data_IF_454824414674
#
_entry.id   IF_454824414674
#
_cell.length_a   1.000
_cell.length_b   1.000
_cell.length_c   1.000
_cell.angle_alpha   90.00
_cell.angle_beta   90.00
_cell.angle_gamma   90.00
#
_symmetry.space_group_name_H-M   'P 1'
#
loop_
_entity.id
_entity.type
_entity.pdbx_description
1 polymer ?
#
# COMPACT_ATOMS: atom_id res chain seq x y z
N UNK A 1 -31.36 -66.55 3.41
CA UNK A 1 -30.23 -66.92 2.69
C UNK A 1 -30.45 -65.09 2.52
N UNK A 2 -30.60 -63.96 2.76
CA UNK A 2 -30.30 -63.01 2.23
C UNK A 2 -29.22 -62.46 1.53
N UNK A 3 -29.07 -62.73 0.28
CA UNK A 3 -27.95 -62.43 -0.26
C UNK A 3 -29.09 -60.98 -1.17
N UNK A 4 -28.27 -59.83 -1.08
CA UNK A 4 -28.36 -58.52 -2.20
C UNK A 4 -29.38 -58.79 -3.43
N UNK A 5 -29.78 -58.27 -3.50
CA UNK A 5 -30.65 -58.87 -4.99
C UNK A 5 -29.65 -58.13 -5.93
N UNK A 6 -29.42 -58.89 -6.95
CA UNK A 6 -28.86 -58.57 -8.45
C UNK A 6 -27.20 -58.78 -8.32
N UNK A 7 -26.89 -59.18 -7.37
CA UNK A 7 -25.12 -59.69 -6.71
C UNK A 7 -24.11 -60.10 -7.93
N UNK A 8 -25.00 -61.31 -8.51
CA UNK A 8 -24.15 -62.20 -9.56
C UNK A 8 -23.83 -61.16 -10.84
N UNK A 9 -25.42 -60.40 -11.07
CA UNK A 9 -25.41 -59.39 -12.11
C UNK A 9 -24.34 -57.99 -12.07
N UNK A 10 -24.32 -57.75 -10.55
CA UNK A 10 -23.30 -56.63 -10.09
C UNK A 10 -21.65 -56.74 -10.53
N UNK A 11 -21.69 -58.08 -10.31
CA UNK A 11 -20.18 -58.99 -10.58
C UNK A 11 -19.92 -59.16 -11.94
N UNK A 12 -20.28 -59.67 -12.38
CA UNK A 12 -20.59 -59.75 -13.87
C UNK A 12 -20.26 -58.70 -14.69
N UNK A 13 -21.05 -57.80 -14.70
CA UNK A 13 -20.91 -56.25 -15.08
C UNK A 13 -19.79 -55.92 -14.77
N UNK A 14 -19.25 -55.85 -13.25
CA UNK A 14 -18.11 -55.26 -12.81
C UNK A 14 -16.72 -55.85 -13.54
N UNK A 15 -17.15 -56.91 -13.32
CA UNK A 15 -15.54 -58.07 -13.91
C UNK A 15 -15.21 -57.89 -15.85
N UNK A 16 -16.40 -57.48 -16.31
CA UNK A 16 -16.25 -57.36 -17.67
C UNK A 16 -15.80 -56.00 -17.99
N UNK A 17 -16.48 -54.96 -16.89
CA UNK A 17 -15.56 -53.34 -17.57
C UNK A 17 -13.97 -53.44 -16.64
N UNK A 18 -13.78 -54.17 -15.68
CA UNK A 18 -12.60 -54.61 -15.30
C UNK A 18 -11.47 -54.80 -16.20
N UNK A 19 -11.88 -55.89 -17.07
CA UNK A 19 -11.40 -56.12 -18.45
C UNK A 19 -10.84 -55.46 -19.32
N UNK A 20 -12.22 -54.52 -19.97
CA UNK A 20 -12.33 -53.78 -20.97
C UNK A 20 -11.30 -52.20 -20.54
N UNK A 21 -10.96 -51.88 -19.01
CA UNK A 21 -10.40 -51.17 -18.43
C UNK A 21 -8.40 -51.70 -18.44
N UNK A 22 -8.62 -52.76 -18.28
CA UNK A 22 -7.35 -53.06 -18.31
C UNK A 22 -6.97 -53.37 -19.57
N UNK A 23 -7.71 -53.36 -20.99
CA UNK A 23 -7.49 -52.80 -22.23
C UNK A 23 -7.44 -51.75 -22.71
N UNK A 24 -7.80 -50.79 -21.86
CA UNK A 24 -7.88 -49.30 -22.42
C UNK A 24 -8.36 -48.77 -22.85
N UNK A 25 -10.09 -49.77 -22.78
CA UNK A 25 -11.28 -49.41 -23.90
C UNK A 25 -12.02 -48.40 -23.51
N UNK A 26 -12.83 -47.09 -24.19
CA UNK A 26 -13.40 -46.87 -23.28
C UNK A 26 -15.05 -47.60 -24.16
N UNK A 27 -15.88 -47.79 -22.95
CA UNK A 27 -16.98 -48.07 -22.91
C UNK A 27 -18.48 -47.24 -22.77
N UNK A 28 -18.84 -47.37 -24.53
CA UNK A 28 -19.88 -46.87 -24.89
C UNK A 28 -21.14 -47.49 -23.73
N UNK A 29 -22.49 -46.88 -23.10
CA UNK A 29 -23.80 -47.67 -22.41
C UNK A 29 -24.15 -48.30 -23.73
N UNK A 30 -24.11 -47.84 -25.15
CA UNK A 30 -24.44 -48.85 -26.18
C UNK A 30 -23.93 -50.19 -26.01
N UNK A 31 -22.51 -50.05 -26.05
CA UNK A 31 -21.40 -51.20 -25.77
C UNK A 31 -21.80 -52.50 -24.61
N UNK A 32 -22.04 -51.41 -23.48
CA UNK A 32 -22.38 -52.08 -21.94
C UNK A 32 -24.14 -53.19 -22.47
N UNK A 33 -24.91 -52.26 -23.01
CA UNK A 33 -25.84 -53.13 -23.49
C UNK A 33 -25.76 -54.30 -24.39
N UNK A 34 -25.43 -53.83 -25.26
CA UNK A 34 -24.90 -54.77 -26.85
C UNK A 34 -24.08 -56.30 -26.02
N UNK A 35 -23.81 -56.02 -24.92
CA UNK A 35 -22.45 -57.10 -24.59
C UNK A 35 -23.35 -57.87 -23.82
N UNK A 36 -24.02 -57.54 -22.65
CA UNK A 36 -25.05 -58.15 -21.94
C UNK A 36 -26.63 -58.63 -22.31
N UNK A 37 -26.73 -58.01 -23.70
CA UNK A 37 -27.96 -58.80 -24.19
C UNK A 37 -27.78 -59.69 -25.52
N UNK A 38 -26.14 -59.90 -25.21
CA UNK A 38 -25.37 -61.65 -25.90
C UNK A 38 -25.70 -62.62 -25.31
N UNK A 39 -25.34 -63.63 -25.46
CA UNK A 39 -24.95 -64.83 -25.14
C UNK A 39 -23.62 -64.82 -24.48
N UNK A 40 -23.75 -65.32 -22.98
CA UNK A 40 -24.34 -66.21 -22.03
C UNK A 40 -25.44 -65.24 -21.32
N UNK A 41 -24.96 -63.81 -21.13
CA UNK A 41 -26.33 -63.48 -20.47
C UNK A 41 -27.62 -63.04 -20.67
N UNK A 42 -28.10 -62.49 -22.27
CA UNK A 42 -29.33 -62.44 -22.39
C UNK A 42 -30.40 -61.48 -21.68
N UNK A 43 -29.45 -60.65 -21.05
CA UNK A 43 -30.03 -59.38 -20.14
C UNK A 43 -31.23 -58.34 -21.13
N UNK A 44 -32.26 -58.00 -20.35
CA UNK A 44 -32.49 -56.99 -21.78
C UNK A 44 -32.04 -55.69 -21.09
N UNK A 45 -32.13 -54.32 -22.09
CA UNK A 45 -31.45 -53.53 -22.08
C UNK A 45 -31.70 -52.70 -20.94
N UNK A 46 -33.16 -52.84 -20.47
CA UNK A 46 -33.76 -52.24 -18.82
C UNK A 46 -33.26 -52.91 -17.95
N UNK A 47 -32.78 -53.57 -17.82
CA UNK A 47 -31.97 -54.69 -16.72
C UNK A 47 -30.63 -54.80 -16.92
N UNK A 48 -30.00 -54.19 -17.87
CA UNK A 48 -28.30 -53.86 -18.17
C UNK A 48 -28.09 -52.87 -17.21
N UNK A 49 -29.47 -51.79 -17.86
CA UNK A 49 -29.30 -49.91 -17.23
C UNK A 49 -29.76 -50.03 -15.76
N UNK A 50 -30.94 -50.72 -15.42
CA UNK A 50 -30.89 -51.33 -14.08
C UNK A 50 -29.77 -51.60 -13.07
N UNK A 51 -28.78 -52.42 -13.69
CA UNK A 51 -27.73 -52.66 -13.04
C UNK A 51 -26.61 -51.93 -12.77
N UNK A 52 -26.71 -51.09 -14.22
CA UNK A 52 -25.49 -50.04 -14.31
C UNK A 52 -25.81 -48.67 -13.32
N UNK A 53 -26.96 -48.62 -13.04
CA UNK A 53 -27.63 -47.26 -12.58
C UNK A 53 -27.55 -48.23 -11.25
N UNK A 54 -27.78 -49.09 -10.49
CA UNK A 54 -27.60 -49.48 -9.33
C UNK A 54 -25.65 -49.42 -8.92
N UNK A 55 -24.80 -50.22 -9.49
CA UNK A 55 -23.69 -49.78 -9.71
C UNK A 55 -23.62 -48.38 -9.55
N UNK A 56 -23.60 -47.68 -10.30
CA UNK A 56 -23.22 -46.01 -10.43
C UNK A 56 -24.18 -45.29 -9.23
N UNK A 57 -24.52 -45.94 -8.39
CA UNK A 57 -25.30 -45.30 -7.12
C UNK A 57 -24.65 -45.85 -5.84
N UNK A 58 -23.47 -47.22 -6.17
CA UNK A 58 -22.85 -47.63 -5.12
C UNK A 58 -21.52 -47.01 -5.14
N UNK A 59 -21.01 -46.07 -6.44
CA UNK A 59 -20.24 -45.29 -6.41
C UNK A 59 -19.17 -46.64 -7.31
N UNK A 60 -19.52 -47.72 -7.86
CA UNK A 60 -18.42 -48.47 -8.69
C UNK A 60 -18.05 -48.16 -9.41
N UNK A 61 -19.00 -47.55 -10.65
CA UNK A 61 -19.13 -47.09 -12.01
C UNK A 61 -18.89 -45.43 -11.60
N UNK A 62 -18.90 -44.71 -12.56
CA UNK A 62 -18.95 -43.52 -12.98
C UNK A 62 -19.32 -43.53 -14.40
N UNK A 63 -20.13 -42.40 -14.53
CA UNK A 63 -20.67 -42.09 -16.19
C UNK A 63 -20.10 -41.34 -16.47
N UNK A 64 -19.38 -40.83 -17.72
CA UNK A 64 -18.92 -39.96 -18.22
C UNK A 64 -19.83 -39.28 -20.09
N UNK A 65 -19.57 -37.91 -19.78
CA UNK A 65 -20.36 -37.79 -21.19
C UNK A 65 -18.98 -36.74 -21.73
N UNK A 66 -18.35 -36.68 -22.99
CA UNK A 66 -17.97 -36.03 -23.20
C UNK A 66 -16.46 -36.41 -22.63
N UNK A 67 -15.88 -35.42 -22.04
CA UNK A 67 -14.85 -35.56 -20.95
C UNK A 67 -14.91 -34.98 -19.86
N UNK A 68 -16.31 -34.61 -19.42
CA UNK A 68 -17.05 -34.73 -17.88
C UNK A 68 -17.60 -35.66 -17.12
N UNK A 69 -17.47 -35.80 -15.79
CA UNK A 69 -18.09 -36.86 -15.34
C UNK A 69 -19.81 -36.12 -15.26
N UNK A 70 -20.42 -37.31 -15.38
CA UNK A 70 -22.05 -37.20 -15.16
C UNK A 70 -22.67 -36.91 -13.32
N UNK A 71 -23.42 -35.97 -13.41
CA UNK A 71 -24.39 -35.61 -12.09
C UNK A 71 -25.33 -36.64 -12.41
N UNK A 72 -25.45 -37.49 -11.44
CA UNK A 72 -26.18 -39.07 -11.18
C UNK A 72 -27.33 -38.53 -10.84
N UNK A 73 -27.24 -37.30 -9.63
CA UNK A 73 -28.47 -36.58 -9.52
C UNK A 73 -28.96 -35.67 -10.48
N UNK A 74 -29.11 -35.29 -11.78
CA UNK A 74 -29.74 -34.22 -12.61
C UNK A 74 -31.39 -34.50 -12.63
N UNK A 75 -31.78 -33.84 -12.90
CA UNK A 75 -33.53 -34.55 -13.67
C UNK A 75 -33.63 -34.76 -14.93
N UNK A 76 -32.80 -34.19 -15.90
CA UNK A 76 -32.74 -34.54 -17.41
C UNK A 76 -32.09 -35.94 -17.57
N UNK A 77 -30.81 -36.29 -16.37
CA UNK A 77 -30.10 -37.47 -16.78
C UNK A 77 -31.14 -38.71 -16.99
N UNK A 78 -32.01 -39.20 -16.29
CA UNK A 78 -33.33 -40.39 -16.38
C UNK A 78 -33.48 -40.17 -18.23
N UNK A 79 -33.86 -39.15 -18.53
CA UNK A 79 -34.67 -38.70 -20.07
C UNK A 79 -33.51 -38.95 -20.92
N UNK A 80 -32.59 -38.49 -20.59
CA UNK A 80 -30.87 -38.68 -21.87
C UNK A 80 -30.88 -40.06 -22.41
N UNK A 81 -30.42 -41.05 -20.66
CA UNK A 81 -29.81 -42.21 -20.91
C UNK A 81 -30.78 -43.21 -21.31
N UNK A 82 -32.29 -42.59 -21.24
CA UNK A 82 -33.64 -43.61 -22.00
C UNK A 82 -33.70 -43.05 -23.48
N UNK A 83 -32.95 -41.88 -24.36
CA UNK A 83 -33.36 -41.72 -25.30
C UNK A 83 -31.57 -42.33 -26.43
N UNK A 84 -32.51 -43.28 -27.59
CA UNK A 84 -31.66 -43.87 -28.31
C UNK A 84 -30.50 -43.34 -29.28
N UNK A 85 -30.72 -41.97 -29.40
CA UNK A 85 -29.90 -40.81 -29.71
C UNK A 85 -29.09 -40.17 -29.08
N UNK A 86 -28.77 -40.10 -27.39
CA UNK A 86 -28.31 -39.85 -26.53
C UNK A 86 -27.31 -40.85 -25.62
N UNK A 87 -27.83 -42.11 -25.24
CA UNK A 87 -27.76 -43.03 -24.85
C UNK A 87 -25.95 -43.13 -25.45
N UNK A 88 -25.36 -43.36 -26.76
CA UNK A 88 -24.02 -43.66 -27.34
C UNK A 88 -23.45 -42.69 -26.91
N UNK A 89 -23.49 -41.06 -26.46
CA UNK A 89 -22.60 -40.37 -26.15
C UNK A 89 -22.34 -40.17 -24.85
N UNK A 90 -22.26 -41.51 -24.07
CA UNK A 90 -22.08 -41.80 -22.44
C UNK A 90 -21.36 -42.88 -22.41
N UNK A 91 -20.29 -42.31 -21.81
CA UNK A 91 -19.50 -43.75 -21.51
C UNK A 91 -19.29 -44.18 -19.75
N UNK A 92 -19.14 -45.59 -19.43
CA UNK A 92 -19.12 -46.08 -18.30
C UNK A 92 -17.55 -46.83 -17.73
N UNK A 93 -17.56 -45.87 -16.89
CA UNK A 93 -15.90 -47.12 -16.20
C UNK A 93 -15.92 -47.42 -15.01
N UNK A 94 -15.09 -48.16 -14.31
CA UNK A 94 -15.16 -48.77 -13.37
C UNK A 94 -14.23 -46.95 -12.31
N UNK A 95 -15.08 -46.74 -11.17
CA UNK A 95 -14.83 -45.72 -9.95
C UNK A 95 -13.11 -46.24 -9.77
N UNK A 96 -12.08 -45.45 -9.95
CA UNK A 96 -10.92 -45.67 -9.50
C UNK A 96 -10.90 -45.81 -7.54
N UNK A 97 -10.17 -46.87 -7.30
CA UNK A 97 -10.35 -47.50 -5.60
C UNK A 97 -9.93 -46.52 -5.21
N UNK A 98 -9.99 -46.04 -3.80
CA UNK A 98 -9.94 -45.02 -2.68
C UNK A 98 -9.42 -45.97 -2.04
N UNK A 99 -7.95 -45.54 -1.70
CA UNK A 99 -6.79 -45.82 -1.00
C UNK A 99 -7.19 -46.11 -0.05
N UNK A 100 -7.82 -46.58 1.09
CA UNK A 100 -8.18 -46.61 2.80
C UNK A 100 -7.02 -45.55 3.53
N UNK A 101 -5.90 -45.93 3.12
CA UNK A 101 -4.94 -45.29 4.28
C UNK A 101 -4.72 -43.64 3.97
N UNK A 102 -5.27 -43.21 2.76
CA UNK A 102 -5.11 -42.21 1.97
C UNK A 102 -6.22 -41.71 2.22
N UNK A 103 -7.17 -42.05 2.30
CA UNK A 103 -9.06 -41.94 2.75
C UNK A 103 -8.57 -41.42 4.39
N UNK A 104 -7.67 -41.92 5.14
CA UNK A 104 -7.11 -41.73 6.52
C UNK A 104 -6.93 -41.01 6.70
N UNK A 105 -6.06 -40.01 6.07
CA UNK A 105 -5.26 -38.76 6.21
C UNK A 105 -5.71 -37.93 5.94
N UNK A 106 -6.90 -38.15 5.00
CA UNK A 106 -7.84 -37.02 4.66
C UNK A 106 -8.22 -36.60 5.55
N UNK A 107 -9.28 -37.50 6.13
CA UNK A 107 -10.39 -37.40 7.17
C UNK A 107 -9.42 -36.90 8.39
N UNK A 108 -8.43 -37.08 9.15
CA UNK A 108 -7.65 -37.10 9.71
C UNK A 108 -7.10 -35.31 9.81
N UNK A 109 -6.96 -34.74 8.68
CA UNK A 109 -6.78 -33.28 8.80
C UNK A 109 -8.37 -32.47 7.94
N UNK A 110 -9.57 -33.44 8.58
CA UNK A 110 -10.53 -32.39 7.84
C UNK A 110 -11.08 -31.97 8.66
N UNK A 111 -11.13 -31.58 10.02
CA UNK A 111 -11.29 -30.69 11.03
C UNK A 111 -10.57 -29.17 10.82
N UNK A 112 -9.46 -29.10 9.81
CA UNK A 112 -8.76 -28.08 10.14
C UNK A 112 -8.88 -27.26 8.91
N UNK A 113 -9.38 -27.91 7.34
CA UNK A 113 -9.60 -27.54 6.56
C UNK A 113 -10.89 -27.69 5.65
N UNK A 114 -11.65 -28.17 6.63
CA UNK A 114 -13.54 -28.24 6.29
C UNK A 114 -14.25 -27.48 7.44
N UNK A 115 -15.27 -26.48 7.02
CA UNK A 115 -16.23 -26.23 8.03
C UNK A 115 -17.67 -27.14 7.80
N UNK A 116 -17.62 -27.75 9.11
CA UNK A 116 -18.86 -28.01 9.64
C UNK A 116 -18.67 -29.96 9.51
N UNK A 117 -19.84 -30.48 9.33
CA UNK A 117 -19.54 -31.79 9.99
C UNK A 117 -19.23 -32.82 8.19
N UNK A 118 -17.91 -33.35 8.49
CA UNK A 118 -17.78 -34.17 7.78
C UNK A 118 -18.63 -35.57 7.30
N UNK A 119 -18.17 -35.99 5.96
CA UNK A 119 -19.20 -37.04 5.53
C UNK A 119 -18.58 -38.13 5.69
N UNK A 120 -18.70 -39.52 5.79
CA UNK A 120 -18.42 -40.70 6.25
C UNK A 120 -18.42 -41.12 4.57
N UNK A 121 -19.48 -40.87 3.79
CA UNK A 121 -19.24 -41.09 2.32
C UNK A 121 -17.89 -40.37 1.79
N UNK A 122 -16.82 -40.87 0.96
CA UNK A 122 -15.63 -40.67 0.47
C UNK A 122 -15.86 -39.54 -0.70
N UNK A 123 -17.39 -40.04 -1.41
CA UNK A 123 -17.69 -39.01 -2.80
C UNK A 123 -17.75 -38.25 -2.14
N UNK A 124 -18.79 -37.88 -1.08
CA UNK A 124 -19.24 -36.49 -0.59
C UNK A 124 -18.33 -35.79 0.31
N UNK A 125 -17.61 -36.35 0.63
CA UNK A 125 -15.91 -36.01 1.06
C UNK A 125 -15.25 -35.06 0.20
N UNK A 126 -15.07 -35.82 -0.55
CA UNK A 126 -14.46 -35.47 -2.01
C UNK A 126 -14.93 -33.81 -2.57
N UNK A 127 -16.14 -33.72 -2.69
CA UNK A 127 -16.99 -32.76 -2.84
C UNK A 127 -16.89 -31.68 -1.84
N UNK A 128 -16.75 -32.01 -0.09
CA UNK A 128 -16.99 -30.83 0.44
C UNK A 128 -15.81 -30.56 0.50
N UNK A 129 -14.51 -31.11 0.37
CA UNK A 129 -12.89 -30.71 0.19
C UNK A 129 -12.95 -29.53 -1.41
N UNK A 130 -13.53 -29.98 -2.26
CA UNK A 130 -13.78 -29.29 -3.44
C UNK A 130 -14.34 -27.60 -3.32
N UNK A 131 -15.16 -28.02 -2.91
CA UNK A 131 -16.38 -26.57 -2.51
C UNK A 131 -15.30 -25.95 -1.20
N UNK A 132 -14.69 -26.11 -0.25
CA UNK A 132 -14.00 -25.51 0.57
C UNK A 132 -12.60 -25.24 -0.11
N UNK A 133 -11.98 -25.96 -1.06
CA UNK A 133 -10.84 -25.47 -1.62
C UNK A 133 -11.11 -24.13 -2.56
N UNK A 134 -11.87 -24.35 -3.50
CA UNK A 134 -12.62 -23.26 -4.22
C UNK A 134 -12.82 -22.04 -3.82
N UNK A 135 -13.57 -22.08 -2.15
CA UNK A 135 -13.94 -20.95 -1.56
C UNK A 135 -13.00 -20.03 -1.08
N UNK A 136 -11.42 -20.72 -0.52
CA UNK A 136 -10.15 -20.94 0.00
C UNK A 136 -9.39 -20.19 -1.13
N UNK A 137 -9.59 -20.42 -2.42
CA UNK A 137 -8.39 -20.11 -3.72
C UNK A 137 -9.37 -18.97 -3.56
N UNK A 138 -10.63 -18.50 -4.25
CA UNK A 138 -11.31 -17.29 -3.88
C UNK A 138 -10.70 -16.02 -3.16
N UNK A 139 -10.50 -16.39 -1.68
CA UNK A 139 -10.10 -15.55 -1.03
C UNK A 139 -8.59 -15.57 -0.99
N UNK A 140 -7.64 -16.06 -1.10
CA UNK A 140 -6.11 -15.81 -1.38
C UNK A 140 -5.98 -15.05 -2.81
N UNK A 141 -6.91 -15.26 -3.70
CA UNK A 141 -6.60 -14.65 -4.99
C UNK A 141 -6.95 -13.15 -4.60
N UNK A 142 -7.99 -12.53 -4.14
CA UNK A 142 -8.28 -11.63 -3.29
C UNK A 142 -7.31 -10.88 -2.64
N UNK A 143 -6.82 -11.47 -1.57
CA UNK A 143 -5.31 -11.16 -1.06
C UNK A 143 -4.20 -11.10 -2.15
N UNK A 144 -3.81 -11.90 -2.79
CA UNK A 144 -3.01 -11.83 -3.68
C UNK A 144 -2.92 -10.10 -4.58
N UNK A 145 -4.48 -10.13 -4.76
CA UNK A 145 -4.36 -8.32 -5.78
C UNK A 145 -4.19 -7.58 -4.87
N UNK A 146 -4.24 -7.75 -3.34
CA UNK A 146 -3.62 -6.91 -2.56
C UNK A 146 -2.31 -6.89 -2.61
N UNK A 147 -1.72 -7.90 -2.15
CA UNK A 147 -0.08 -8.01 -1.92
C UNK A 147 0.54 -7.41 -3.40
N UNK A 148 0.21 -7.74 -4.54
CA UNK A 148 0.57 -7.09 -6.15
C UNK A 148 0.85 -5.58 -5.83
N UNK A 149 0.03 -5.09 -4.52
CA UNK A 149 -0.10 -3.66 -4.70
C UNK A 149 1.00 -2.90 -3.88
N UNK A 150 1.78 -3.60 -3.77
CA UNK A 150 3.26 -3.57 -3.10
C UNK A 150 3.52 -4.06 -1.44
N UNK A 151 2.59 -4.92 -1.02
CA UNK A 151 1.95 -5.41 0.12
C UNK A 151 2.91 -7.02 0.69
N UNK A 152 3.45 -7.55 1.70
CA UNK A 152 4.18 -8.97 1.53
C UNK A 152 2.84 -9.75 0.96
N UNK A 153 3.77 -10.73 1.17
CA UNK A 153 3.12 -12.49 1.11
C UNK A 153 2.70 -12.80 -0.48
N UNK A 154 2.77 -12.40 -1.50
CA UNK A 154 2.72 -12.31 -2.59
C UNK A 154 2.92 -13.29 -3.18
N UNK A 155 4.39 -13.83 -2.67
CA UNK A 155 4.59 -15.02 -3.29
C UNK A 155 4.30 -16.20 -2.29
N UNK A 156 4.08 -16.25 -1.13
CA UNK A 156 3.65 -17.21 -0.77
C UNK A 156 2.16 -17.67 -1.12
N UNK A 157 1.54 -16.43 -0.74
CA UNK A 157 -0.24 -16.49 -1.75
C UNK A 157 -0.05 -17.56 -2.88
N UNK A 158 0.91 -16.97 -4.08
CA UNK A 158 1.30 -17.82 -5.27
C UNK A 158 1.25 -19.48 -5.10
N UNK A 159 2.24 -19.89 -3.75
CA UNK A 159 2.59 -21.21 -3.59
C UNK A 159 1.63 -21.83 -2.90
N UNK A 160 0.31 -21.34 -2.53
CA UNK A 160 -0.61 -21.74 -2.06
C UNK A 160 -1.68 -21.97 -2.97
N UNK A 161 -1.50 -20.86 -3.92
CA UNK A 161 -2.80 -20.77 -4.76
C UNK A 161 -2.33 -21.97 -5.81
N UNK A 162 -1.15 -22.02 -6.15
CA UNK A 162 -0.70 -23.69 -6.89
C UNK A 162 -0.91 -24.67 -6.46
N UNK A 163 -0.84 -25.02 -4.95
CA UNK A 163 -1.32 -25.94 -4.39
C UNK A 163 -2.94 -26.54 -4.47
N UNK A 164 -3.49 -25.40 -4.35
CA UNK A 164 -4.78 -25.28 -4.23
C UNK A 164 -5.52 -25.89 -5.67
N UNK A 165 -4.82 -24.64 -6.58
CA UNK A 165 -5.20 -25.64 -8.15
C UNK A 165 -4.66 -27.15 -8.52
N UNK A 166 -3.77 -27.57 -8.37
CA UNK A 166 -3.46 -29.00 -8.01
C UNK A 166 -4.55 -29.52 -7.76
N UNK A 167 -4.61 -29.70 -6.20
CA UNK A 167 -6.22 -30.29 -5.78
C UNK A 167 -7.10 -30.29 -6.48
N UNK A 168 -7.34 -28.99 -6.76
CA UNK A 168 -8.51 -28.93 -7.72
C UNK A 168 -8.87 -29.68 -9.23
N UNK A 169 -7.49 -30.03 -9.63
CA UNK A 169 -7.20 -30.36 -10.92
C UNK A 169 -7.59 -31.27 -11.24
N UNK A 170 -7.95 -32.58 -10.25
CA UNK A 170 -8.11 -34.03 -9.88
C UNK A 170 -9.30 -34.15 -9.77
N UNK A 171 -10.17 -35.08 -11.08
CA UNK A 171 -11.32 -35.40 -11.64
C UNK A 171 -11.75 -36.69 -10.88
N UNK A 172 -11.58 -36.84 -9.36
CA UNK A 172 -11.94 -38.26 -9.11
C UNK A 172 -11.45 -38.11 -7.60
N UNK A 173 -12.16 -38.94 -6.46
CA UNK A 173 -11.94 -39.10 -5.42
C UNK A 173 -10.74 -39.47 -5.11
N UNK A 174 -10.61 -40.69 -5.86
CA UNK A 174 -9.15 -41.60 -5.62
C UNK A 174 -7.89 -40.73 -5.72
N UNK A 175 -7.90 -40.10 -7.19
CA UNK A 175 -6.88 -39.43 -7.52
C UNK A 175 -6.64 -37.81 -6.62
N UNK A 176 -7.62 -37.66 -6.29
CA UNK A 176 -7.40 -36.31 -5.12
C UNK A 176 -7.07 -36.61 -3.54
N UNK A 177 -7.53 -37.90 -3.27
CA UNK A 177 -6.83 -38.69 -1.92
C UNK A 177 -5.36 -38.81 -1.77
N UNK A 178 -5.32 -40.03 -3.09
CA UNK A 178 -3.53 -39.74 -3.31
C UNK A 178 -2.88 -38.52 -3.61
N UNK A 179 -3.32 -37.71 -4.57
CA UNK A 179 -2.41 -36.40 -3.96
C UNK A 179 -2.69 -35.82 -3.09
N UNK A 180 -3.51 -35.68 -2.60
CA UNK A 180 -3.73 -35.17 -0.83
C UNK A 180 -2.66 -35.59 0.34
N UNK A 181 -2.58 -37.08 -0.13
CA UNK A 181 -1.64 -37.58 0.27
C UNK A 181 -0.30 -37.51 0.66
N UNK A 182 0.28 -37.41 -0.79
CA UNK A 182 1.74 -37.16 -1.58
C UNK A 182 1.94 -35.48 -1.21
N UNK A 183 0.80 -34.63 -0.90
CA UNK A 183 0.69 -33.10 -0.73
C UNK A 183 0.98 -33.03 0.84
N UNK A 184 0.68 -33.57 1.93
CA UNK A 184 0.46 -33.24 3.21
C UNK A 184 1.12 -32.76 3.94
N UNK A 185 2.23 -32.95 3.64
CA UNK A 185 3.34 -32.05 4.45
C UNK A 185 3.04 -30.38 4.13
N UNK A 186 3.15 -30.18 2.75
CA UNK A 186 2.60 -29.02 1.77
C UNK A 186 1.38 -28.43 2.60
N UNK A 187 0.31 -29.10 2.63
CA UNK A 187 -0.83 -29.01 3.52
C UNK A 187 -0.80 -28.55 4.35
N UNK A 188 -0.04 -29.32 5.38
CA UNK A 188 0.17 -28.77 6.88
C UNK A 188 0.52 -27.34 6.88
N UNK A 189 1.55 -27.35 6.11
CA UNK A 189 1.91 -25.60 5.89
C UNK A 189 1.13 -24.86 5.60
N UNK A 190 0.79 -24.90 4.57
CA UNK A 190 -0.32 -24.69 3.66
C UNK A 190 -1.82 -23.86 5.30
N UNK A 191 -1.50 -25.07 6.21
CA UNK A 191 -2.93 -24.23 7.46
C UNK A 191 -2.65 -23.17 8.09
N UNK A 192 -1.07 -23.52 8.32
CA UNK A 192 -0.40 -21.94 9.49
C UNK A 192 -0.21 -21.00 8.60
N UNK A 193 0.14 -20.99 7.25
CA UNK A 193 0.12 -19.61 6.50
C UNK A 193 -1.01 -19.51 5.91
N UNK A 194 -2.42 -19.91 5.97
CA UNK A 194 -3.96 -19.59 5.85
C UNK A 194 -3.70 -18.22 7.22
N UNK A 195 -4.00 -19.22 8.40
CA UNK A 195 -3.91 -18.66 9.85
C UNK A 195 -2.88 -17.18 10.14
N UNK A 196 -2.03 -16.70 9.43
CA UNK A 196 -0.95 -15.74 9.18
C UNK A 196 -1.32 -15.13 8.22
N UNK A 197 -2.15 -14.77 7.13
CA UNK A 197 -2.45 -14.62 5.69
C UNK A 197 -3.55 -13.78 6.57
N UNK A 198 -4.40 -14.42 7.09
CA UNK A 198 -5.80 -14.03 7.81
C UNK A 198 -5.69 -13.01 8.88
N UNK A 199 -4.68 -13.54 9.74
CA UNK A 199 -4.09 -12.02 10.78
C UNK A 199 -3.72 -10.64 10.23
N UNK A 200 -3.02 -10.86 9.01
CA UNK A 200 -2.24 -10.05 8.12
C UNK A 200 -3.32 -9.20 7.14
N UNK A 201 -3.85 -9.74 6.77
CA UNK A 201 -5.12 -8.98 5.56
C UNK A 201 -6.44 -8.53 5.97
N UNK A 202 -6.63 -9.39 7.91
CA UNK A 202 -8.06 -8.92 8.54
C UNK A 202 -7.87 -7.92 9.08
N UNK A 203 -6.36 -8.14 10.10
CA UNK A 203 -6.31 -7.20 10.92
C UNK A 203 -5.39 -6.36 11.34
N UNK A 204 -3.87 -6.39 10.73
CA UNK A 204 -2.80 -6.06 10.48
C UNK A 204 -2.56 -5.04 9.53
N UNK A 205 -3.34 -5.48 8.70
CA UNK A 205 -3.14 -4.73 7.25
C UNK A 205 -2.89 -3.22 7.40
N UNK A 206 -4.36 -2.61 8.07
CA UNK A 206 -4.30 -1.15 8.47
C UNK A 206 -2.84 -0.82 9.31
N UNK A 207 -2.05 -1.36 10.59
CA UNK A 207 -1.66 -0.56 11.43
C UNK A 207 0.11 -0.77 10.24
N UNK A 208 -0.12 -1.88 9.18
CA UNK A 208 1.12 -2.06 7.94
C UNK A 208 1.21 -0.89 7.26
N UNK A 209 0.00 -0.35 6.89
CA UNK A 209 -0.47 0.87 6.01
C UNK A 209 0.18 2.23 6.82
N UNK A 210 -0.34 2.33 7.75
CA UNK A 210 -0.06 3.58 8.53
C UNK A 210 1.33 3.65 8.68
N UNK A 211 1.84 2.86 9.25
CA UNK A 211 3.88 2.58 9.45
C UNK A 211 4.02 3.08 7.94
N UNK A 212 3.53 2.62 7.35
CA UNK A 212 4.44 3.42 5.74
C UNK A 212 4.10 4.42 5.25
N UNK A 213 3.16 4.98 5.83
CA UNK A 213 2.06 6.41 5.21
C UNK A 213 3.31 7.30 6.50
N UNK A 214 3.78 7.06 7.42
CA UNK A 214 4.07 7.40 8.74
C UNK A 214 5.46 7.62 8.03
N UNK A 215 6.19 6.93 7.47
CA UNK A 215 7.68 6.84 7.37
C UNK A 215 7.97 7.97 6.12
N UNK A 216 7.03 7.96 4.85
CA UNK A 216 6.96 8.31 3.64
C UNK A 216 6.74 9.84 4.29
N UNK A 217 6.10 10.04 5.30
CA UNK A 217 5.81 11.75 5.79
C UNK A 217 7.07 11.99 6.69
N UNK A 218 7.83 11.13 7.35
CA UNK A 218 8.72 11.56 8.09
C UNK A 218 9.84 11.63 7.54
N UNK A 219 10.00 10.93 6.30
CA UNK A 219 11.50 10.63 5.58
C UNK A 219 12.02 12.11 4.92
N UNK A 220 11.50 13.28 4.38
CA UNK A 220 11.79 14.12 3.89
C UNK A 220 12.25 15.16 5.42
N UNK A 221 11.71 15.06 6.50
CA UNK A 221 11.78 15.54 8.01
C UNK A 221 13.34 15.21 8.25
N UNK A 222 13.64 14.11 8.30
CA UNK A 222 14.51 13.04 9.06
C UNK A 222 16.38 14.08 9.10
N UNK A 223 16.38 14.44 7.59
CA UNK A 223 17.53 15.39 7.41
C UNK A 223 17.77 16.57 8.32
N UNK A 224 16.53 17.02 9.30
CA UNK A 224 16.90 18.13 10.58
C UNK A 224 16.53 16.92 11.66
N UNK A 225 17.15 16.01 11.94
CA UNK A 225 16.94 14.45 12.71
C UNK A 225 18.81 14.55 13.07
N UNK A 226 19.33 14.56 14.11
CA UNK A 226 20.72 14.22 14.12
C UNK A 226 20.88 13.03 15.41
N UNK A 227 19.61 12.28 15.76
CA UNK A 227 19.65 11.75 17.16
C UNK A 227 20.47 10.31 16.66
N UNK A 228 20.97 9.43 16.77
CA UNK A 228 21.67 8.43 15.99
C UNK A 228 20.27 7.39 16.79
N UNK A 229 20.17 7.22 17.82
CA UNK A 229 18.90 6.04 18.16
C UNK A 229 17.33 5.92 17.43
N UNK A 230 17.27 7.47 17.13
CA UNK A 230 16.15 7.97 16.60
C UNK A 230 15.97 7.22 15.00
N UNK A 231 17.13 8.02 14.25
CA UNK A 231 17.70 6.98 12.48
C UNK A 231 17.56 5.36 12.41
N UNK A 232 18.21 5.31 13.60
CA UNK A 232 18.08 3.37 13.76
C UNK A 232 16.26 3.15 13.71
N UNK A 233 15.73 3.35 14.30
CA UNK A 233 14.35 3.31 14.62
C UNK A 233 13.42 2.86 13.00
N UNK A 234 13.84 4.28 12.73
CA UNK A 234 13.62 4.26 11.11
C UNK A 234 13.97 2.98 10.49
N UNK A 235 15.43 3.11 10.41
CA UNK A 235 16.04 1.60 9.87
C UNK A 235 15.33 0.63 9.82
N UNK A 236 14.90 0.23 11.12
CA UNK A 236 13.99 -1.04 11.53
C UNK A 236 13.06 -0.99 10.94
N UNK A 237 12.32 0.35 10.94
CA UNK A 237 10.90 0.29 10.37
C UNK A 237 10.99 0.13 8.35
N UNK A 238 12.05 0.50 8.15
CA UNK A 238 11.91 0.05 6.69
C UNK A 238 12.90 -1.24 6.57
N UNK A 239 13.32 -2.15 7.57
CA UNK A 239 13.59 -3.48 7.32
C UNK A 239 12.10 -4.39 7.58
N UNK A 240 11.45 -4.17 8.75
CA UNK A 240 9.85 -4.90 8.65
C UNK A 240 9.06 -4.78 7.69
N UNK A 241 9.03 -3.34 7.25
CA UNK A 241 8.21 -3.26 5.81
C UNK A 241 8.65 -3.59 4.81
N UNK A 242 9.87 -3.86 4.61
CA UNK A 242 10.43 -4.98 3.31
C UNK A 242 10.24 -6.74 4.04
N UNK A 243 10.35 -7.20 4.82
CA UNK A 243 10.23 -8.30 5.15
C UNK A 243 9.11 -9.11 4.25
N UNK A 244 9.22 -10.05 3.50
CA UNK A 244 8.02 -11.27 3.05
C UNK A 244 7.44 -11.36 3.89
N UNK A 245 7.53 -11.76 5.17
CA UNK A 245 6.62 -11.48 6.81
C UNK A 245 6.89 -10.95 7.79
N UNK A 246 6.09 -9.85 7.77
CA UNK A 246 6.03 -8.83 8.71
C UNK A 246 5.18 -9.33 9.85
N UNK A 247 4.76 -10.09 10.15
CA UNK A 247 3.27 -10.66 11.28
C UNK A 247 3.82 -10.14 12.52
N UNK A 248 4.89 -11.19 12.82
CA UNK A 248 5.16 -10.89 13.94
C UNK A 248 5.65 -9.28 14.63
N UNK A 249 6.02 -8.88 13.51
CA UNK A 249 6.96 -7.38 13.95
C UNK A 249 5.72 -5.90 13.61
N UNK A 250 4.80 -6.06 13.04
CA UNK A 250 4.14 -5.23 13.20
C UNK A 250 3.53 -4.07 13.87
N UNK A 251 3.07 -5.06 15.39
CA UNK A 251 2.88 -4.28 16.75
C UNK A 251 4.07 -3.66 17.29
N UNK A 252 5.41 -3.88 16.63
CA UNK A 252 6.63 -2.84 17.14
C UNK A 252 6.62 -1.74 16.16
N UNK A 253 6.04 -1.55 15.18
CA UNK A 253 6.30 -0.14 14.15
C UNK A 253 5.47 1.22 15.08
N UNK A 254 4.69 1.01 15.47
CA UNK A 254 3.79 2.22 16.15
C UNK A 254 5.09 2.42 17.26
N UNK A 255 5.37 1.66 18.25
CA UNK A 255 6.79 2.25 18.69
C UNK A 255 7.86 2.69 18.77
N UNK A 256 8.39 2.61 17.13
CA UNK A 256 9.21 2.45 16.92
C UNK A 256 9.00 4.14 16.47
N UNK A 257 8.18 4.08 15.56
CA UNK A 257 7.98 5.53 14.80
C UNK A 257 7.48 6.73 16.22
N UNK A 258 6.83 6.45 16.89
CA UNK A 258 6.22 7.79 17.62
C UNK A 258 7.16 8.36 18.42
N UNK A 259 8.73 8.18 18.74
CA UNK A 259 9.83 8.82 19.12
C UNK A 259 10.27 9.80 17.75
N UNK A 260 10.14 9.65 16.85
CA UNK A 260 10.64 9.96 15.41
C UNK A 260 9.61 11.18 15.11
N UNK A 261 8.57 10.93 15.08
CA UNK A 261 7.32 11.74 15.03
C UNK A 261 7.34 12.76 16.48
N UNK A 262 7.48 12.07 17.63
CA UNK A 262 7.36 13.53 18.51
C UNK A 262 8.97 14.83 18.34
N UNK A 263 9.78 14.03 17.99
CA UNK A 263 11.07 14.99 17.67
C UNK A 263 10.92 16.15 16.40
N UNK A 264 10.28 15.31 15.01
CA UNK A 264 9.85 15.77 13.99
C UNK A 264 8.87 17.10 14.38
N UNK A 265 7.90 17.18 15.30
CA UNK A 265 7.13 17.87 16.09
C UNK A 265 7.90 18.65 16.81
N UNK A 266 8.35 18.49 17.69
CA UNK A 266 9.41 19.36 18.37
C UNK A 266 10.30 20.11 17.38
N UNK A 267 10.66 19.71 16.94
CA UNK A 267 11.85 20.77 16.03
C UNK A 267 10.87 21.55 15.12
N UNK A 268 9.93 20.59 14.38
CA UNK A 268 9.20 22.06 13.39
C UNK A 268 8.35 22.93 14.59
N UNK A 269 8.15 22.71 16.09
CA UNK A 269 7.98 23.94 16.69
C UNK A 269 8.32 24.78 16.97
N UNK A 270 9.74 24.06 17.04
CA UNK A 270 10.59 24.96 17.73
C UNK A 270 11.68 26.25 16.57
N UNK A 271 11.29 25.74 15.55
CA UNK A 271 11.63 26.26 14.13
C UNK A 271 10.81 27.77 13.82
N UNK A 272 9.17 27.33 14.42
CA UNK A 272 8.16 27.99 14.17
C UNK A 272 8.53 29.43 15.21
N UNK A 273 8.74 29.18 16.13
CA UNK A 273 8.96 29.67 17.61
C UNK A 273 10.49 31.10 16.98
N UNK A 274 11.27 30.10 16.21
CA UNK A 274 12.09 30.98 15.89
C UNK A 274 12.24 31.68 14.66
N UNK A 275 10.98 31.68 13.83
CA UNK A 275 10.47 32.90 13.04
C UNK A 275 9.96 33.28 13.36
N UNK A 276 9.17 33.36 14.37
CA UNK A 276 7.92 34.51 15.57
C UNK A 276 9.14 35.38 16.20
N UNK A 277 10.26 34.54 16.96
CA UNK A 277 10.99 35.25 17.95
C UNK A 277 12.05 36.36 16.97
N UNK A 278 12.42 35.89 15.44
CA UNK A 278 13.42 36.79 14.51
C UNK A 278 11.75 38.11 13.98
N UNK A 279 10.45 37.87 14.10
CA UNK A 279 9.75 38.64 13.53
C UNK A 279 10.00 39.51 14.25
N UNK A 280 9.63 39.78 16.25
CA UNK A 280 10.03 40.22 17.02
C UNK A 280 11.55 41.29 17.03
N UNK A 281 12.13 40.69 16.95
CA UNK A 281 13.42 40.90 16.93
C UNK A 281 14.00 42.20 15.70
N UNK A 282 13.01 41.78 14.44
CA UNK A 282 13.26 42.53 13.22
C UNK A 282 11.85 43.68 13.60
N UNK A 283 11.09 44.07 14.22
CA UNK A 283 10.50 44.76 15.12
C UNK A 283 10.93 45.72 15.48
N UNK A 284 11.74 45.31 16.58
CA UNK A 284 12.57 46.28 17.61
C UNK A 284 13.41 47.15 16.31
N UNK A 285 14.26 45.97 15.61
CA UNK A 285 15.47 46.93 14.62
C UNK A 285 14.60 47.88 13.89
N UNK A 286 13.34 47.48 13.53
CA UNK A 286 12.72 48.60 12.66
C UNK A 286 12.43 49.69 13.50
N UNK A 287 12.04 49.98 14.54
CA UNK A 287 11.61 50.58 15.90
C UNK A 287 12.80 51.38 15.87
N UNK A 288 14.14 51.30 16.33
CA UNK A 288 15.44 51.55 16.76
C UNK A 288 15.38 52.16 15.75
N UNK A 289 15.66 51.68 14.29
CA UNK A 289 15.71 52.65 12.85
C UNK A 289 15.02 54.10 12.43
N UNK A 290 13.95 53.80 12.99
CA UNK A 290 12.79 54.91 13.14
C UNK A 290 13.64 55.89 14.52
N UNK A 291 13.67 55.51 15.56
CA UNK A 291 14.15 56.40 16.52
C UNK A 291 15.53 57.07 16.27
N UNK A 292 16.19 56.09 15.60
CA UNK A 292 17.72 56.77 15.45
C UNK A 292 17.99 57.94 14.13
N UNK A 293 16.67 57.41 12.93
CA UNK A 293 17.25 58.06 12.05
C UNK A 293 15.82 59.33 11.46
N UNK A 294 14.84 58.76 12.27
CA UNK A 294 13.21 59.77 11.76
C UNK A 294 12.97 60.15 13.08
N UNK A 295 13.92 60.69 13.85
CA UNK A 295 12.98 61.12 15.52
C UNK A 295 12.26 61.98 15.59
N UNK A 296 12.09 63.02 14.95
CA UNK A 296 11.44 64.59 15.03
C UNK A 296 9.99 63.76 14.21
N UNK A 297 9.70 62.63 13.64
CA UNK A 297 8.85 62.59 12.69
C UNK A 297 8.09 61.41 12.91
N UNK A 298 8.77 60.65 13.41
CA UNK A 298 8.30 59.20 14.17
C UNK A 298 7.03 59.01 14.38
N UNK A 299 6.60 59.79 14.74
CA UNK A 299 4.77 59.67 14.90
C UNK A 299 3.62 59.77 14.07
N UNK A 300 4.48 60.72 12.56
CA UNK A 300 3.88 60.70 11.42
C UNK A 300 4.21 59.57 10.82
N UNK A 301 4.98 58.34 11.00
CA UNK A 301 5.30 57.10 10.46
C UNK A 301 3.98 56.55 10.77
N UNK A 302 3.51 55.60 9.84
CA UNK A 302 2.19 54.26 9.83
C UNK A 302 2.98 52.74 9.83
N UNK A 303 3.94 52.28 11.01
CA UNK A 303 4.65 51.33 11.07
C UNK A 303 3.47 50.39 10.56
N UNK A 304 2.05 50.58 10.99
CA UNK A 304 1.57 49.48 10.98
C UNK A 304 0.96 48.60 9.41
N UNK A 305 1.29 49.77 8.75
CA UNK A 305 1.55 49.22 6.92
C UNK A 305 2.72 48.92 6.93
N UNK A 306 3.79 49.83 7.07
CA UNK A 306 5.06 49.09 6.74
C UNK A 306 5.13 47.50 7.57
N UNK A 307 5.00 47.33 8.61
CA UNK A 307 4.90 45.98 9.38
C UNK A 307 3.95 44.63 8.64
N UNK A 308 3.25 45.07 7.73
CA UNK A 308 2.01 44.08 7.29
C UNK A 308 2.95 43.32 6.80
N UNK A 309 4.06 43.20 5.79
CA UNK A 309 4.81 42.38 5.02
C UNK A 309 5.43 41.34 6.36
N UNK A 310 5.78 41.95 7.43
CA UNK A 310 6.39 40.97 8.81
C UNK A 310 5.04 39.70 9.19
N UNK A 311 3.91 41.04 9.31
CA UNK A 311 2.29 39.70 9.53
C UNK A 311 2.36 38.65 8.56
N UNK A 312 2.36 39.26 7.28
CA UNK A 312 1.66 38.06 6.19
C UNK A 312 2.92 36.80 6.84
N UNK A 313 4.44 37.12 6.81
CA UNK A 313 5.16 35.80 6.82
C UNK A 313 5.04 35.13 8.35
N UNK A 314 4.49 35.60 9.10
CA UNK A 314 4.23 35.88 10.55
C UNK A 314 2.57 34.45 10.21
N UNK A 315 1.78 35.13 9.82
CA UNK A 315 0.74 34.54 9.93
C UNK A 315 0.79 33.04 8.82
N UNK A 316 1.54 33.19 7.97
CA UNK A 316 1.77 32.26 6.96
C UNK A 316 2.49 30.71 7.54
N UNK A 317 3.52 31.02 8.76
CA UNK A 317 4.12 30.17 9.34
C UNK A 317 3.04 29.40 9.95
N UNK A 318 2.08 29.68 10.60
CA UNK A 318 1.18 29.00 11.55
C UNK A 318 0.47 27.56 10.51
N UNK A 319 0.69 28.18 8.96
CA UNK A 319 -0.09 27.17 8.61
C UNK A 319 1.34 26.04 7.51
N UNK A 320 2.26 26.32 8.51
CA UNK A 320 3.42 25.13 7.57
C UNK A 320 3.15 23.89 8.53
N UNK A 321 3.30 23.13 7.61
CA UNK A 321 3.33 21.32 8.29
C UNK A 321 5.05 20.99 8.26
N UNK A 322 5.99 21.40 7.44
CA UNK A 322 7.08 20.93 7.49
C UNK A 322 8.51 21.85 8.13
N UNK A 323 9.55 21.34 8.50
CA UNK A 323 10.23 22.20 9.08
C UNK A 323 10.73 23.02 7.85
N UNK A 324 11.56 22.80 6.60
CA UNK A 324 12.21 23.61 5.42
C UNK A 324 10.70 24.69 5.11
N UNK A 325 9.67 24.12 5.27
CA UNK A 325 9.05 25.08 4.48
C UNK A 325 9.07 26.64 5.79
N UNK A 326 9.10 26.10 7.66
CA UNK A 326 9.30 27.12 8.36
C UNK A 326 10.51 27.99 8.23
N UNK A 327 11.88 27.02 8.00
CA UNK A 327 13.35 27.35 7.56
C UNK A 327 13.06 28.77 6.44
N UNK A 328 12.54 28.39 5.33
CA UNK A 328 11.78 28.98 4.39
C UNK A 328 11.53 30.61 4.72
N UNK A 329 10.12 30.22 5.51
CA UNK A 329 10.20 32.03 6.17
C UNK A 329 10.32 32.56 6.90
N UNK A 330 11.47 31.89 7.58
CA UNK A 330 12.72 32.35 7.95
C UNK A 330 13.76 33.26 7.28
N UNK A 331 13.78 32.68 6.39
CA UNK A 331 15.27 33.33 5.28
C UNK A 331 14.20 34.11 4.80
N UNK A 332 12.78 34.46 4.45
CA UNK A 332 11.90 35.56 3.64
C UNK A 332 12.12 36.47 4.52
N UNK A 333 11.92 36.08 5.65
CA UNK A 333 11.76 37.57 6.80
C UNK A 333 12.83 38.08 6.98
N UNK A 334 14.28 37.55 6.99
CA UNK A 334 15.44 38.38 6.51
C UNK A 334 15.54 38.75 5.47
N UNK A 335 14.90 38.29 4.20
CA UNK A 335 15.28 39.40 3.21
C UNK A 335 14.51 39.81 2.81
N UNK A 336 13.06 40.71 3.82
CA UNK A 336 12.29 41.60 3.85
C UNK A 336 12.95 42.48 4.45
N UNK A 337 13.80 42.83 5.44
CA UNK A 337 14.27 43.88 6.04
C UNK A 337 14.84 44.91 5.66
N UNK A 338 15.71 44.66 4.41
CA UNK A 338 16.15 46.45 3.99
C UNK A 338 15.00 46.99 3.09
N UNK A 339 13.98 46.44 2.41
CA UNK A 339 13.11 46.92 1.75
C UNK A 339 11.82 47.43 2.84
N UNK A 340 11.67 46.51 4.14
CA UNK A 340 11.09 47.59 4.99
C UNK A 340 12.10 49.09 5.52
N UNK A 341 13.40 48.99 5.37
CA UNK A 341 13.98 50.18 5.68
C UNK A 341 13.65 51.63 4.62
N UNK A 342 13.97 50.62 3.52
CA UNK A 342 13.84 51.98 2.43
C UNK A 342 12.11 52.27 2.27
N UNK A 343 10.93 51.36 2.43
CA UNK A 343 9.36 52.19 2.56
C UNK A 343 9.73 52.99 4.23
N UNK A 344 10.01 52.93 5.42
CA UNK A 344 10.38 53.77 6.13
C UNK A 344 11.04 55.03 5.33
N UNK A 345 12.30 55.30 4.85
CA UNK A 345 12.24 56.32 4.22
C UNK A 345 12.48 56.96 3.45
N UNK A 346 10.63 56.22 2.65
CA UNK A 346 10.25 56.61 1.36
C UNK A 346 8.86 57.68 2.24
N UNK A 347 8.31 56.98 3.18
CA UNK A 347 7.71 57.88 3.55
C UNK A 347 7.92 58.77 4.27
N UNK A 348 9.43 58.81 5.47
CA UNK A 348 9.78 59.82 5.84
C UNK A 348 10.10 60.89 4.57
N UNK A 349 10.54 61.16 3.69
CA UNK A 349 11.07 61.79 2.42
C UNK A 349 9.70 62.02 2.35
N UNK A 350 8.07 61.53 1.91
CA UNK A 350 7.14 61.91 1.75
C UNK A 350 6.68 63.50 2.36
N UNK A 351 7.02 62.99 3.93
CA UNK A 351 6.06 63.74 4.71
C UNK A 351 7.29 65.03 5.27
N UNK A 352 8.11 64.55 5.09
CA UNK A 352 9.07 66.33 4.94
C UNK A 352 8.77 66.95 4.13
N UNK A 353 8.27 66.24 2.68
CA UNK A 353 8.38 67.41 1.04
C UNK A 353 7.03 67.50 1.58
N UNK A 354 5.89 66.99 2.13
CA UNK A 354 4.76 67.83 1.99
C UNK A 354 4.98 69.39 3.12
N UNK A 355 5.88 69.02 4.68
CA UNK A 355 5.66 70.10 5.16
C UNK A 355 6.85 70.91 4.88
N UNK A 356 7.53 70.93 3.62
CA UNK A 356 8.08 72.20 3.24
C UNK A 356 7.64 72.40 2.18
N UNK A 357 6.23 72.52 1.27
CA UNK A 357 5.15 72.89 0.34
C UNK A 357 4.29 73.47 0.72
N UNK A 358 3.83 73.21 2.49
CA UNK A 358 2.84 74.28 3.02
C UNK A 358 3.10 75.40 3.74
N UNK A 359 4.55 76.11 3.37
CA UNK A 359 4.75 77.13 4.07
C UNK A 359 4.54 78.02 5.23
N UNK A 360 4.58 77.11 6.28
CA UNK A 360 4.63 77.76 7.73
C UNK A 360 5.82 78.11 8.29
N UNK A 361 6.38 79.51 8.23
CA UNK A 361 7.23 79.95 8.96
C UNK A 361 6.75 79.45 10.72
N UNK A 362 7.46 78.44 10.82
CA UNK A 362 7.57 78.09 12.18
C UNK A 362 9.06 77.32 12.41
N UNK A 363 10.12 77.81 12.59
CA UNK A 363 11.16 77.16 13.14
C UNK A 363 11.36 75.59 13.13
N UNK A 364 11.17 75.19 11.68
CA UNK A 364 10.82 73.49 11.60
C UNK A 364 11.86 73.50 11.12
N UNK A 365 12.37 71.70 12.23
CA UNK A 365 14.27 72.02 12.39
C UNK A 365 14.44 71.36 10.46
N UNK A 366 15.12 71.51 9.39
CA UNK A 366 15.16 70.94 7.86
C UNK A 366 15.55 69.57 8.54
N UNK A 367 14.55 68.29 8.24
CA UNK A 367 15.02 67.05 8.27
C UNK A 367 15.71 66.74 7.07
N UNK A 368 17.21 66.44 6.37
CA UNK A 368 17.95 66.12 5.38
C UNK A 368 17.14 64.76 5.08
N UNK A 369 17.03 64.30 3.77
CA UNK A 369 15.99 63.46 3.12
C UNK A 369 17.21 61.91 3.65
N UNK A 370 16.83 60.81 3.67
CA UNK A 370 17.74 59.89 3.75
C UNK A 370 17.16 58.87 2.07
N UNK A 371 19.25 58.40 1.53
CA UNK A 371 19.17 58.05 0.51
C UNK A 371 19.84 57.05 0.68
N UNK A 372 19.57 55.37 0.62
CA UNK A 372 20.58 54.21 0.50
C UNK A 372 21.79 53.99 -0.65
N UNK A 373 22.75 53.88 0.08
CA UNK A 373 24.66 53.52 -0.76
C UNK A 373 24.43 52.06 -0.72
N UNK A 374 24.20 51.14 -1.96
CA UNK A 374 25.05 49.76 -1.80
C UNK A 374 26.56 49.71 -1.95
N UNK A 375 27.16 49.30 -1.26
CA UNK A 375 28.43 49.45 -0.78
C UNK A 375 29.37 48.26 -1.88
N UNK A 376 28.65 47.91 -2.08
CA UNK A 376 28.94 46.39 -2.93
C UNK A 376 28.79 46.87 -4.88
N UNK A 377 28.10 48.03 -4.83
CA UNK A 377 27.71 48.49 -5.76
C UNK A 377 28.91 49.41 -6.48
N UNK A 378 29.46 50.05 -5.39
CA UNK A 378 30.12 51.12 -5.54
C UNK A 378 31.88 50.40 -6.25
N UNK A 379 31.90 49.13 -5.97
CA UNK A 379 33.13 48.20 -6.24
C UNK A 379 32.94 48.25 -8.15
N UNK A 380 34.63 49.16 -8.36
CA UNK A 380 34.39 49.05 -9.96
C UNK A 380 35.53 47.98 -10.43
N UNK A 381 36.06 46.76 -9.33
CA UNK A 381 36.64 45.45 -9.46
C UNK A 381 35.51 44.25 -8.63
N UNK A 382 35.89 43.00 -9.51
CA UNK A 382 35.17 42.02 -8.89
C UNK A 382 36.33 41.27 -7.87
N UNK A 383 37.40 41.14 -8.35
CA UNK A 383 38.67 41.16 -7.07
C UNK A 383 39.57 41.97 -6.42
N UNK A 384 39.73 42.56 -5.88
CA UNK A 384 41.21 43.37 -5.17
C UNK A 384 42.31 42.15 -4.99
N UNK A 385 43.36 42.49 -5.63
CA UNK A 385 44.31 41.41 -5.24
C UNK A 385 45.32 42.26 -4.32
N UNK A 386 45.89 43.48 -4.78
CA UNK A 386 46.65 44.78 -4.28
C UNK A 386 46.17 45.37 -3.50
N UNK A 387 47.29 46.16 -2.61
CA UNK A 387 46.56 47.32 -1.57
C UNK A 387 45.80 48.63 -2.68
N UNK A 388 46.75 48.72 -3.44
CA UNK A 388 45.95 49.79 -4.48
C UNK A 388 44.70 49.57 -5.30
N UNK A 389 44.45 48.28 -5.32
CA UNK A 389 42.43 47.74 -5.74
C UNK A 389 41.96 48.80 -4.21
N UNK A 390 42.27 48.13 -3.31
CA UNK A 390 41.58 48.39 -1.52
C UNK A 390 41.64 50.20 -1.95
N UNK A 391 42.24 50.52 -1.72
CA UNK A 391 42.34 52.22 -1.87
C UNK A 391 41.38 52.78 -2.70
N UNK A 392 41.53 51.90 -4.15
CA UNK A 392 40.48 52.67 -5.72
C UNK A 392 39.36 52.75 -4.99
N UNK A 393 39.04 51.29 -4.24
CA UNK A 393 37.38 51.35 -4.11
C UNK A 393 37.18 52.07 -2.46
N UNK A 394 37.78 52.09 -1.43
CA UNK A 394 37.62 53.32 -0.70
C UNK A 394 37.09 54.76 -1.20
N UNK A 395 38.24 55.01 -2.49
CA UNK A 395 38.21 56.19 -2.57
C UNK A 395 36.90 56.78 -3.54
N UNK A 396 36.26 55.83 -4.34
CA UNK A 396 35.50 55.70 -4.85
C UNK A 396 34.38 55.38 -4.20
N UNK A 397 33.82 54.92 -2.99
CA UNK A 397 33.47 54.97 -2.20
C UNK A 397 33.18 56.03 -1.61
N UNK A 398 33.97 56.51 -0.81
CA UNK A 398 34.19 58.11 -0.02
C UNK A 398 33.52 59.10 -1.03
N UNK A 399 33.92 58.71 -2.17
CA UNK A 399 33.44 59.81 -3.17
C UNK A 399 31.74 60.24 -3.80
N UNK A 400 31.24 58.96 -3.84
CA UNK A 400 29.86 58.64 -3.88
C UNK A 400 29.04 58.30 -2.91
N UNK A 401 29.71 58.40 -1.02
CA UNK A 401 29.21 59.22 0.24
C UNK A 401 28.75 60.47 0.54
N UNK A 402 29.96 61.22 -0.02
CA UNK A 402 30.85 62.67 -0.15
C UNK A 402 29.37 63.44 -1.18
N UNK A 403 28.94 63.08 -2.44
CA UNK A 403 27.98 63.65 -3.36
C UNK A 403 26.76 63.36 -3.04
N UNK A 404 26.71 62.74 -2.06
CA UNK A 404 25.01 62.65 -1.61
C UNK A 404 24.87 63.38 -0.26
N UNK A 405 25.85 63.35 0.80
CA UNK A 405 26.29 64.30 1.82
C UNK A 405 26.04 66.01 1.50
N UNK A 406 26.94 66.15 -0.18
CA UNK A 406 26.55 68.07 -0.46
C UNK A 406 25.26 67.48 -1.32
N UNK A 407 24.39 67.14 -1.77
CA UNK A 407 23.04 67.17 -2.05
C UNK A 407 22.63 67.04 -0.98
N UNK A 408 22.81 67.38 0.19
CA UNK A 408 22.14 67.76 1.14
C UNK A 408 21.16 66.42 2.02
N UNK A 409 21.29 65.24 1.57
CA UNK A 409 20.99 63.87 1.84
C UNK A 409 21.76 63.34 3.07
N UNK A 410 21.30 62.49 3.73
CA UNK A 410 21.54 61.67 5.17
C UNK A 410 21.81 60.22 4.16
N UNK A 411 22.59 59.31 4.43
CA UNK A 411 23.11 58.10 4.00
C UNK A 411 23.17 57.15 4.72
N UNK A 412 22.27 56.05 4.29
CA UNK A 412 21.85 54.69 5.00
C UNK A 412 22.69 53.76 3.62
N UNK A 413 23.74 53.11 5.01
CA UNK A 413 24.84 52.04 4.15
C UNK A 413 24.33 50.83 4.00
N UNK A 414 23.96 49.76 3.04
CA UNK A 414 23.76 48.78 3.05
C UNK A 414 24.67 47.72 2.03
#
# INVERSE_FOLDING_TARGET
NGQPVNVAAHSEMRAWLMEETRLRRLVSIKALVDKFAGRPYGWSEFDTLGVMAELANKGVIELRHAQGNVNLHDKGLVMQLRSRKEIDKYTVRLTDEINPANLKIAKDMASDLLNGNMSSDPQLLFEQYKNALIKRSQELEGWLIQAESGLPFAQLLRTNLDLLAELLSKDSAAKFFDTFRQRRDDIEEFIEDVQKLQSFFSTQIKLFQQARNDLKTLEPELRHISEPDLLRRVDLVKQILAMSDPTAKIPELAMLLLPVKDKVQEALKTQIYQVESKSKAMREKLAEYVTSAHQDISAQLDLSNITQDIDKVVTSVNQVISIDSAIARQSELENILPQLLEKVDRQANEIIERQSSNGSYSTATFIKPIVSVQVARVATKSLLETPQDVDVYLEALRNTLLDKIHQNHRVRIE
#
